data_IF_523046193731
#
_entry.id   IF_523046193731
#
_cell.length_a   1.000
_cell.length_b   1.000
_cell.length_c   1.000
_cell.angle_alpha   90.00
_cell.angle_beta   90.00
_cell.angle_gamma   90.00
#
_symmetry.space_group_name_H-M   'P 1'
#
loop_
_entity.id
_entity.type
_entity.pdbx_description
1 polymer ?
#
# COMPACT_ATOMS: atom_id res chain seq x y z
N UNK A 1 -12.16 -3.14 7.10
CA UNK A 1 -13.21 -3.14 7.67
C UNK A 1 -14.02 -3.91 8.09
N UNK A 2 -14.57 -3.85 9.05
CA UNK A 2 -15.69 -5.32 9.50
C UNK A 2 -16.90 -5.18 8.14
N UNK A 3 -17.96 -6.76 7.54
CA UNK A 3 -18.68 -6.46 6.97
C UNK A 3 -19.94 -5.77 7.92
N UNK A 4 -20.10 -5.60 8.91
CA UNK A 4 -21.34 -4.89 9.48
C UNK A 4 -20.81 -3.62 9.27
N UNK A 5 -19.49 -3.15 9.37
CA UNK A 5 -19.29 -1.79 9.54
C UNK A 5 -19.26 -0.95 8.19
N UNK A 6 -19.17 -1.54 7.03
CA UNK A 6 -19.65 -1.55 5.62
C UNK A 6 -21.20 -1.30 5.59
N UNK A 7 -21.92 -2.44 6.16
CA UNK A 7 -22.95 -1.84 5.58
C UNK A 7 -24.05 -1.16 6.86
N UNK A 8 -23.62 -0.78 7.84
CA UNK A 8 -23.75 0.57 8.40
C UNK A 8 -23.47 2.11 7.48
N UNK A 9 -22.36 1.83 7.04
CA UNK A 9 -21.73 3.11 5.90
C UNK A 9 -22.87 3.14 5.03
N UNK A 10 -23.36 2.31 4.44
CA UNK A 10 -24.13 2.18 3.39
C UNK A 10 -25.66 2.49 3.90
N UNK A 11 -26.12 2.60 5.01
CA UNK A 11 -27.37 2.59 5.36
C UNK A 11 -27.21 4.35 5.74
N UNK A 12 -26.05 5.05 6.57
CA UNK A 12 -25.78 6.18 6.41
C UNK A 12 -25.67 6.99 4.93
N UNK A 13 -25.25 6.79 3.96
CA UNK A 13 -25.59 6.94 2.41
C UNK A 13 -26.76 7.63 2.26
N UNK A 14 -27.12 6.19 2.27
CA UNK A 14 -28.67 6.18 2.25
C UNK A 14 -29.68 7.65 2.66
N UNK A 15 -29.41 7.56 4.03
CA UNK A 15 -29.85 8.51 4.94
C UNK A 15 -29.50 9.95 4.32
N UNK A 16 -28.36 10.31 4.30
CA UNK A 16 -27.49 11.54 3.74
C UNK A 16 -27.79 11.97 2.56
N UNK A 17 -28.04 10.93 1.32
CA UNK A 17 -28.48 11.16 0.20
C UNK A 17 -29.84 10.80 -0.35
N UNK A 18 -30.89 10.91 0.09
CA UNK A 18 -32.45 10.51 0.35
C UNK A 18 -32.87 9.89 -1.36
N UNK A 19 -32.50 10.99 -2.27
CA UNK A 19 -32.69 11.07 -3.54
C UNK A 19 -31.17 10.21 -5.20
N UNK A 20 -30.59 9.81 -3.80
CA UNK A 20 -29.22 8.49 -4.29
C UNK A 20 -29.34 7.20 -3.44
N UNK A 21 -29.10 6.59 -4.66
CA UNK A 21 -28.85 4.77 -4.35
C UNK A 21 -27.37 5.04 -3.99
N UNK A 22 -27.19 4.02 -2.49
CA UNK A 22 -26.19 4.43 -2.22
C UNK A 22 -24.89 3.29 -3.53
N UNK A 23 -23.63 3.63 -3.30
CA UNK A 23 -22.74 3.07 -4.62
C UNK A 23 -23.15 1.73 -4.42
N UNK A 24 -23.47 0.73 -3.25
CA UNK A 24 -23.67 -0.71 -2.71
C UNK A 24 -24.64 -0.75 -2.04
N UNK A 25 -25.33 -2.11 -2.25
CA UNK A 25 -26.52 -2.24 -1.52
C UNK A 25 -25.49 -2.70 0.33
N UNK A 26 -24.63 -3.33 0.17
CA UNK A 26 -24.08 -3.57 1.80
C UNK A 26 -22.30 -4.28 1.03
N UNK A 27 -21.67 -5.05 2.28
CA UNK A 27 -20.28 -5.76 1.95
C UNK A 27 -20.50 -7.05 0.79
N UNK A 28 -21.07 -7.63 0.86
CA UNK A 28 -21.24 -8.56 -0.23
C UNK A 28 -20.88 -7.89 -1.40
N UNK A 29 -21.95 -7.41 -2.14
CA UNK A 29 -21.66 -6.21 -3.06
C UNK A 29 -20.40 -5.25 -3.12
N UNK A 30 -20.04 -5.35 -2.64
CA UNK A 30 -18.80 -4.79 -2.33
C UNK A 30 -17.60 -5.35 -2.89
N UNK A 31 -17.87 -6.30 -1.88
CA UNK A 31 -16.96 -7.68 -1.99
C UNK A 31 -16.80 -7.85 -3.56
N UNK A 32 -17.85 -8.70 -4.34
CA UNK A 32 -18.21 -8.93 -5.46
C UNK A 32 -17.86 -8.06 -6.48
N UNK A 33 -17.72 -7.16 -6.57
CA UNK A 33 -17.39 -5.52 -6.85
C UNK A 33 -16.04 -5.35 -6.90
N UNK A 34 -15.23 -5.89 -5.68
CA UNK A 34 -13.87 -5.57 -5.59
C UNK A 34 -13.51 -7.24 -6.55
N UNK A 35 -13.72 -8.12 -6.47
CA UNK A 35 -13.23 -9.44 -6.85
C UNK A 35 -13.87 -9.45 -8.47
N UNK A 36 -14.40 -8.54 -9.08
CA UNK A 36 -15.39 -8.12 -9.79
C UNK A 36 -14.03 -7.92 -10.91
N UNK A 37 -13.06 -6.84 -10.50
CA UNK A 37 -12.07 -5.91 -10.74
C UNK A 37 -10.97 -7.03 -11.86
N UNK A 38 -10.81 -6.76 -13.18
CA UNK A 38 -9.97 -7.38 -13.72
C UNK A 38 -8.87 -6.52 -13.87
N UNK A 39 -8.29 -5.66 -13.90
CA UNK A 39 -7.54 -4.52 -13.67
C UNK A 39 -6.79 -4.86 -12.43
N UNK A 40 -5.42 -5.64 -12.78
CA UNK A 40 -4.41 -5.88 -11.74
C UNK A 40 -4.16 -7.43 -12.41
N UNK A 41 -3.20 -7.80 -13.21
CA UNK A 41 -2.82 -8.75 -13.92
C UNK A 41 -1.59 -9.67 -12.52
N UNK A 42 -1.43 -9.38 -11.42
CA UNK A 42 -0.76 -9.55 -10.39
C UNK A 42 -1.57 -9.94 -9.54
N UNK A 43 -1.73 -10.82 -9.19
CA UNK A 43 -2.20 -11.77 -8.28
C UNK A 43 -2.25 -11.38 -6.50
N UNK A 44 -2.39 -11.27 -5.57
CA UNK A 44 -2.15 -11.52 -4.39
C UNK A 44 -1.63 -12.30 -3.44
N UNK A 45 -0.10 -12.07 -3.09
CA UNK A 45 -0.05 -13.37 -2.44
C UNK A 45 -0.02 -12.74 -1.29
N UNK A 46 0.46 -14.22 0.48
CA UNK A 46 1.19 -13.41 1.67
C UNK A 46 1.61 -14.93 2.15
N UNK A 47 2.55 -13.96 3.17
CA UNK A 47 3.54 -14.91 4.05
C UNK A 47 3.01 -14.15 4.94
N UNK A 48 3.44 -14.96 6.43
CA UNK A 48 3.31 -14.90 7.64
C UNK A 48 4.65 -14.34 8.63
N UNK A 49 4.73 -13.84 9.33
CA UNK A 49 5.59 -12.80 10.36
C UNK A 49 5.75 -12.81 11.69
N UNK A 50 6.64 -13.50 12.34
CA UNK A 50 6.55 -13.43 13.26
C UNK A 50 8.00 -12.42 14.48
N UNK A 51 7.26 -11.52 15.10
CA UNK A 51 8.68 -10.86 15.54
C UNK A 51 10.38 -11.97 15.66
N UNK A 52 11.66 -11.89 15.44
CA UNK A 52 12.57 -12.55 16.25
C UNK A 52 13.34 -11.94 16.77
N UNK A 53 13.00 -10.71 17.08
CA UNK A 53 14.32 -9.96 17.93
C UNK A 53 14.26 -10.28 19.54
N UNK A 54 14.74 -9.29 20.48
CA UNK A 54 14.84 -9.61 22.21
C UNK A 54 13.78 -9.13 22.12
N UNK A 55 13.11 -10.38 23.12
CA UNK A 55 11.96 -10.08 23.89
C UNK A 55 12.29 -9.29 25.73
N UNK A 56 11.51 -8.47 25.70
CA UNK A 56 10.90 -8.18 26.99
C UNK A 56 11.56 -8.90 28.19
N UNK A 57 12.53 -8.68 28.94
CA UNK A 57 12.55 -9.45 29.96
C UNK A 57 12.06 -9.58 31.15
N UNK A 58 11.16 -8.08 31.37
CA UNK A 58 9.93 -8.33 32.11
C UNK A 58 8.92 -8.66 31.46
N UNK A 59 7.55 -9.32 32.03
CA UNK A 59 6.60 -9.65 31.70
C UNK A 59 5.38 -8.33 31.54
N UNK A 60 4.20 -7.81 30.97
CA UNK A 60 3.25 -9.12 30.12
C UNK A 60 4.49 -8.52 28.69
N UNK A 61 4.83 -9.44 28.17
CA UNK A 61 5.60 -9.32 26.64
C UNK A 61 3.92 -9.13 25.57
N UNK A 62 4.21 -7.15 25.23
CA UNK A 62 3.24 -7.39 24.27
C UNK A 62 2.45 -8.46 23.10
N UNK A 63 1.20 -8.06 22.35
CA UNK A 63 1.04 -9.42 22.01
C UNK A 63 1.42 -9.15 20.43
N UNK A 64 1.93 -7.95 19.58
CA UNK A 64 2.81 -7.87 18.59
C UNK A 64 4.17 -8.53 18.62
N UNK A 65 4.23 -8.60 19.50
CA UNK A 65 5.64 -9.63 19.86
C UNK A 65 6.02 -11.48 19.63
N UNK A 66 4.49 -11.33 19.85
CA UNK A 66 4.20 -13.16 20.24
C UNK A 66 3.11 -13.35 19.30
N UNK A 67 2.42 -12.55 18.52
CA UNK A 67 1.23 -12.97 17.65
C UNK A 67 2.15 -13.38 16.25
N UNK A 68 1.88 -14.20 14.98
CA UNK A 68 1.59 -13.84 13.83
C UNK A 68 0.84 -12.70 13.43
N UNK A 69 1.81 -12.28 12.17
CA UNK A 69 0.99 -11.25 11.51
C UNK A 69 0.97 -11.82 9.83
N UNK A 70 0.00 -11.97 9.20
CA UNK A 70 -0.05 -12.19 8.13
C UNK A 70 0.08 -11.01 7.14
N UNK A 71 1.18 -10.87 6.08
CA UNK A 71 1.72 -9.52 5.17
C UNK A 71 1.17 -10.10 3.81
N UNK A 72 -0.37 -9.31 3.45
CA UNK A 72 -0.66 -9.64 2.15
C UNK A 72 0.52 -8.16 0.86
N UNK A 73 0.92 -8.83 0.15
CA UNK A 73 1.74 -8.40 -1.13
C UNK A 73 0.89 -8.77 -2.40
N UNK A 74 1.64 -7.96 -3.86
CA UNK A 74 1.54 -8.01 -4.83
C UNK A 74 3.26 -8.29 -5.15
N UNK A 75 3.72 -9.04 -5.99
CA UNK A 75 5.37 -9.49 -6.53
C UNK A 75 5.11 -8.05 -6.76
N UNK A 76 6.33 -7.36 -6.23
CA UNK A 76 6.80 -6.14 -6.75
C UNK A 76 7.56 -5.75 -8.14
N UNK A 77 8.17 -6.49 -9.17
CA UNK A 77 8.92 -6.58 -10.14
C UNK A 77 7.44 -6.71 -10.98
N UNK A 78 6.62 -7.87 -10.68
CA UNK A 78 5.32 -8.15 -11.76
C UNK A 78 4.86 -6.18 -12.06
N UNK A 79 4.46 -5.73 -10.70
CA UNK A 79 3.85 -4.72 -10.59
C UNK A 79 4.64 -3.68 -11.37
N UNK A 80 5.58 -3.46 -11.30
CA UNK A 80 7.10 -2.58 -12.05
C UNK A 80 6.67 -2.29 -13.58
N UNK A 81 6.61 -4.38 -14.12
CA UNK A 81 6.53 -4.17 -15.58
C UNK A 81 5.46 -3.95 -15.68
N UNK A 82 4.65 -4.13 -15.22
CA UNK A 82 3.27 -3.37 -16.38
C UNK A 82 3.09 -2.34 -16.15
N UNK A 83 3.27 -1.78 -14.92
CA UNK A 83 3.53 -0.22 -14.86
C UNK A 83 4.43 0.41 -16.06
N UNK A 84 5.49 -0.20 -16.58
CA UNK A 84 6.20 0.35 -17.26
C UNK A 84 5.27 -0.29 -19.05
N UNK A 85 4.78 -1.32 -19.38
CA UNK A 85 4.07 -1.70 -20.06
C UNK A 85 2.97 -1.28 -20.19
N UNK A 86 2.45 -0.13 -19.45
CA UNK A 86 1.48 0.73 -19.61
C UNK A 86 1.48 2.25 -20.13
N UNK A 87 0.81 2.23 -21.28
CA UNK A 87 1.30 3.65 -22.27
C UNK A 87 1.17 4.82 -21.52
N UNK A 88 0.19 4.47 -20.39
CA UNK A 88 -0.58 5.84 -20.09
C UNK A 88 0.20 6.32 -18.43
N UNK A 89 1.08 5.19 -18.25
CA UNK A 89 2.84 5.93 -17.21
C UNK A 89 3.21 6.44 -18.45
N UNK A 90 3.38 6.58 -19.87
CA UNK A 90 4.85 7.09 -20.05
C UNK A 90 4.88 8.37 -19.65
N UNK A 91 6.35 8.91 -19.41
CA UNK A 91 6.82 10.24 -19.18
C UNK A 91 6.51 10.70 -17.92
N UNK A 92 5.75 9.62 -17.06
CA UNK A 92 4.98 10.02 -15.28
C UNK A 92 6.15 9.42 -14.36
N UNK A 93 6.92 8.57 -14.89
CA UNK A 93 7.99 7.58 -14.10
C UNK A 93 8.98 8.58 -13.79
N UNK A 94 9.83 8.94 -13.13
CA UNK A 94 10.88 9.13 -12.74
C UNK A 94 11.80 7.49 -12.89
N UNK A 95 13.12 7.90 -13.19
CA UNK A 95 13.56 6.57 -13.35
C UNK A 95 15.40 7.06 -12.70
N UNK A 96 14.86 8.19 -11.91
CA UNK A 96 16.64 8.34 -11.02
C UNK A 96 15.90 8.84 -9.71
N UNK A 97 16.95 8.86 -8.63
CA UNK A 97 16.41 9.38 -7.68
C UNK A 97 16.36 10.30 -7.66
N UNK A 98 15.14 11.80 -6.96
CA UNK A 98 15.26 13.18 -6.89
C UNK A 98 15.36 13.47 -5.58
N UNK A 99 15.83 15.13 -5.89
CA UNK A 99 15.94 15.82 -4.34
C UNK A 99 15.17 17.12 -4.69
N UNK A 100 13.73 16.92 -4.47
CA UNK A 100 12.75 18.19 -4.31
C UNK A 100 12.85 18.96 -3.23
N UNK A 101 12.74 20.40 -3.16
CA UNK A 101 12.70 21.60 -2.47
C UNK A 101 11.92 22.18 -2.45
N UNK A 102 10.68 22.61 -1.82
CA UNK A 102 10.11 23.92 -1.91
C UNK A 102 10.15 24.21 -0.55
N UNK A 103 10.84 25.80 -0.59
CA UNK A 103 10.51 26.83 0.57
C UNK A 103 11.82 26.16 1.56
N UNK A 104 13.07 25.76 0.88
CA UNK A 104 13.96 25.26 1.49
C UNK A 104 13.77 23.92 2.47
N UNK A 105 12.17 23.30 2.05
CA UNK A 105 12.09 22.35 2.61
C UNK A 105 11.65 20.98 2.11
N UNK A 106 12.31 20.22 2.16
CA UNK A 106 12.41 18.84 1.52
C UNK A 106 11.15 18.19 1.12
N UNK A 107 10.49 17.80 0.33
CA UNK A 107 9.54 17.29 -0.62
C UNK A 107 9.74 16.30 -0.84
N UNK A 108 8.67 15.18 -0.41
CA UNK A 108 8.50 13.49 -0.39
C UNK A 108 7.47 13.51 -1.35
N UNK A 109 7.58 12.78 -2.25
CA UNK A 109 6.01 12.47 -3.73
C UNK A 109 5.90 10.62 -4.23
N UNK A 110 7.08 9.93 -4.26
CA UNK A 110 7.31 8.95 -4.43
C UNK A 110 8.66 8.33 -4.09
N UNK A 111 8.63 6.68 -4.59
CA UNK A 111 10.43 6.79 -3.80
C UNK A 111 11.08 6.60 -4.34
N UNK A 112 11.65 7.31 -5.66
CA UNK A 112 12.66 8.15 -6.11
C UNK A 112 12.54 9.70 -5.32
N UNK A 113 11.80 9.88 -4.90
CA UNK A 113 12.42 11.03 -4.06
C UNK A 113 13.13 10.60 -2.47
N UNK A 114 13.13 9.12 -1.98
CA UNK A 114 13.15 9.03 -0.92
C UNK A 114 14.61 8.67 -0.64
N UNK A 115 14.86 8.71 0.94
CA UNK A 115 16.27 8.80 1.17
C UNK A 115 17.39 7.60 0.83
N UNK A 116 16.43 6.64 0.89
CA UNK A 116 16.83 4.74 0.35
C UNK A 116 17.40 5.03 -1.20
N UNK A 117 16.45 5.74 -2.28
CA UNK A 117 16.77 5.68 -3.40
C UNK A 117 17.81 6.36 -3.49
N UNK A 118 18.07 7.75 -2.77
CA UNK A 118 18.90 8.75 -3.26
C UNK A 118 20.30 7.94 -2.76
N UNK A 119 20.33 7.33 -1.67
CA UNK A 119 21.45 6.23 -0.64
C UNK A 119 21.96 5.73 -2.08
N UNK A 120 20.82 4.52 -2.40
CA UNK A 120 21.41 3.56 -3.48
C UNK A 120 22.42 3.97 -4.50
N UNK A 121 21.63 5.21 -5.59
CA UNK A 121 22.27 5.85 -6.80
C UNK A 121 23.69 6.37 -6.22
N UNK A 122 23.46 7.21 -4.94
CA UNK A 122 24.87 8.38 -4.74
C UNK A 122 25.98 7.40 -4.14
N UNK A 123 26.13 6.11 -3.50
CA UNK A 123 26.42 5.38 -3.23
C UNK A 123 27.87 5.22 -4.13
N UNK A 124 28.73 6.22 -3.88
CA UNK A 124 30.50 5.96 -4.45
C UNK A 124 30.88 5.30 -2.95
N UNK A 125 31.76 4.27 -3.64
CA UNK A 125 32.43 3.29 -2.27
C UNK A 125 33.94 4.50 -2.37
N UNK A 126 33.89 4.57 -0.39
CA UNK A 126 34.68 5.66 -0.14
C UNK A 126 36.34 5.12 -0.87
N UNK A 127 36.89 4.30 -1.60
CA UNK A 127 37.53 3.54 -1.87
C UNK A 127 37.74 2.95 -3.16
N UNK A 128 38.35 3.96 -4.22
CA UNK A 128 38.90 3.64 -5.43
C UNK A 128 39.58 4.56 -5.87
#
# INVERSE_FOLDING_TARGET
MSAGNVDHLMQLLAQLYPNEEPPVSGHDELYALIDSIKEGDVAWDSFSITYTGESPSDPPVPPWMTQPYEVWFRDPLKVVENQFANPDFNGKIDYAPKRVFRNNKRQYTDLLSGNHAWRQAVWIPAHC
#
